data_IF_862727602585
#
_entry.id   IF_862727602585
#
_cell.length_a   1.000
_cell.length_b   1.000
_cell.length_c   1.000
_cell.angle_alpha   90.00
_cell.angle_beta   90.00
_cell.angle_gamma   90.00
#
_symmetry.space_group_name_H-M   'P 1'
#
loop_
_entity.id
_entity.type
_entity.pdbx_description
1 polymer ?
#
# COMPACT_ATOMS: atom_id res chain seq x y z
N UNK A 1 -7.39 -23.24 -1.14
CA UNK A 1 -7.36 -22.38 -1.46
C UNK A 1 -7.54 -21.10 -0.84
N UNK A 2 -6.59 -20.59 0.03
CA UNK A 2 -6.52 -19.57 -0.19
C UNK A 2 -5.21 -18.64 -0.39
N UNK A 3 -5.33 -17.47 -1.09
CA UNK A 3 -4.04 -16.60 -1.13
C UNK A 3 -4.24 -15.52 -0.51
N UNK A 4 -2.99 -14.97 0.39
CA UNK A 4 -3.17 -14.20 1.13
C UNK A 4 -2.31 -12.89 1.08
N UNK A 5 -2.06 -12.03 0.88
CA UNK A 5 -1.43 -11.10 0.76
C UNK A 5 -1.37 -10.23 2.30
N UNK A 6 0.31 -10.07 2.86
CA UNK A 6 0.45 -9.50 3.87
C UNK A 6 0.71 -7.95 3.68
N UNK A 7 0.80 -7.07 4.67
CA UNK A 7 1.55 -6.08 4.89
C UNK A 7 2.71 -6.03 6.31
N UNK A 8 3.66 -5.70 6.33
CA UNK A 8 4.60 -5.83 7.52
C UNK A 8 4.84 -4.49 7.47
N UNK A 9 5.18 -3.85 8.18
CA UNK A 9 5.69 -2.47 8.50
C UNK A 9 6.67 -2.79 9.07
N UNK A 10 7.81 -2.45 7.95
CA UNK A 10 9.87 -2.39 8.57
C UNK A 10 10.26 -1.78 9.26
N UNK A 11 9.31 -0.07 8.79
CA UNK A 11 10.34 0.94 9.04
C UNK A 11 8.92 2.03 9.65
N UNK A 12 9.53 2.83 10.23
CA UNK A 12 8.57 3.93 11.38
C UNK A 12 7.57 3.43 12.14
N UNK A 13 7.00 4.15 13.03
CA UNK A 13 6.49 3.81 14.38
C UNK A 13 5.77 2.56 14.77
N UNK A 14 5.13 2.57 14.00
CA UNK A 14 3.85 0.99 13.53
C UNK A 14 5.02 0.00 13.17
N UNK A 15 6.46 -0.27 13.18
CA UNK A 15 7.22 -1.00 12.58
C UNK A 15 6.84 -2.55 13.30
N UNK A 16 6.92 -3.69 12.80
CA UNK A 16 6.46 -5.03 13.55
C UNK A 16 4.71 -5.42 13.03
N UNK A 17 3.93 -4.20 13.05
CA UNK A 17 2.60 -4.57 12.67
C UNK A 17 2.32 -5.16 11.43
N UNK A 18 1.52 -6.16 11.44
CA UNK A 18 1.15 -6.72 9.89
C UNK A 18 -0.27 -6.71 10.15
N UNK A 19 -0.52 -6.81 8.21
CA UNK A 19 -2.18 -6.48 7.92
C UNK A 19 -2.16 -7.31 6.90
N UNK A 20 -3.02 -8.23 7.33
CA UNK A 20 -2.81 -9.64 6.33
C UNK A 20 -4.86 -9.57 5.27
N UNK A 21 -4.77 -9.65 4.44
CA UNK A 21 -5.70 -9.76 3.66
C UNK A 21 -6.12 -10.84 2.73
N UNK A 22 -7.46 -12.26 3.20
CA UNK A 22 -7.45 -12.94 2.19
C UNK A 22 -8.73 -12.84 1.24
N UNK A 23 -9.51 -11.95 1.31
CA UNK A 23 -10.44 -11.52 0.09
C UNK A 23 -10.02 -10.30 -0.14
N UNK A 24 -10.97 -10.00 -1.31
CA UNK A 24 -10.94 -8.62 -2.30
C UNK A 24 -11.27 -7.20 -1.18
N UNK A 25 -10.52 -6.28 -1.38
CA UNK A 25 -10.55 -4.93 -0.31
C UNK A 25 -10.11 -3.81 -0.98
N UNK A 26 -10.45 -2.35 -0.45
CA UNK A 26 -9.64 -1.74 -0.86
C UNK A 26 -9.18 -1.04 0.66
N UNK A 27 -8.31 -0.99 0.37
CA UNK A 27 -7.41 -0.20 1.67
C UNK A 27 -6.75 1.16 1.79
N UNK A 28 -7.67 2.08 2.24
CA UNK A 28 -6.77 3.34 2.27
C UNK A 28 -6.33 3.45 3.22
N UNK A 29 -4.68 4.36 2.98
CA UNK A 29 -3.67 4.17 4.02
C UNK A 29 -3.46 5.86 3.73
N UNK A 30 -3.51 6.41 4.91
CA UNK A 30 -3.15 7.98 5.32
C UNK A 30 -3.37 8.75 7.13
N UNK A 31 -3.22 9.69 7.45
CA UNK A 31 -3.47 10.26 8.35
C UNK A 31 -4.87 10.22 8.82
N UNK A 32 -6.11 10.32 8.59
CA UNK A 32 -6.66 10.64 8.10
C UNK A 32 -7.79 9.18 9.43
N UNK A 33 -8.71 9.38 10.08
CA UNK A 33 -9.70 9.18 10.55
C UNK A 33 -9.75 7.70 10.09
N UNK A 34 -10.67 7.93 8.97
CA UNK A 34 -10.79 7.17 8.19
C UNK A 34 -10.41 6.32 7.01
N UNK A 35 -9.24 6.40 7.27
CA UNK A 35 -8.37 5.43 6.86
C UNK A 35 -8.03 4.06 7.27
N UNK A 36 -8.49 2.95 6.55
CA UNK A 36 -8.08 1.51 7.11
C UNK A 36 -6.60 1.21 7.76
N UNK A 37 -5.54 1.84 6.98
CA UNK A 37 -4.14 1.96 7.68
C UNK A 37 -4.45 3.12 8.41
N UNK A 38 -4.11 3.86 9.20
CA UNK A 38 -3.96 4.90 9.43
C UNK A 38 -2.41 5.19 10.30
N UNK A 39 -1.84 6.25 9.13
CA UNK A 39 -0.64 6.29 10.10
C UNK A 39 -0.13 7.45 11.10
N UNK A 40 -0.22 7.23 12.15
CA UNK A 40 -0.09 8.00 13.68
C UNK A 40 0.35 9.54 12.95
N UNK A 41 -0.24 10.56 13.54
CA UNK A 41 0.49 11.98 13.38
C UNK A 41 1.84 11.84 14.51
N UNK A 42 2.80 11.72 14.30
CA UNK A 42 3.74 12.23 15.11
C UNK A 42 5.16 12.32 14.23
N UNK A 43 6.18 12.55 14.42
CA UNK A 43 7.34 13.33 13.93
C UNK A 43 7.83 12.43 12.63
N UNK A 44 7.56 10.82 13.11
CA UNK A 44 7.75 10.72 11.49
C UNK A 44 6.74 10.25 10.88
N UNK A 45 5.52 11.17 10.84
CA UNK A 45 4.23 10.97 9.97
C UNK A 45 4.22 11.99 9.43
N UNK A 46 4.75 13.34 9.65
CA UNK A 46 4.78 14.53 8.95
C UNK A 46 4.28 14.83 7.61
N UNK A 47 5.02 13.18 6.68
CA UNK A 47 4.89 13.26 5.66
C UNK A 47 3.89 12.84 4.62
N UNK A 48 3.22 12.54 6.04
CA UNK A 48 1.91 11.60 5.44
C UNK A 48 0.25 12.16 4.70
N UNK A 49 -0.11 12.48 4.15
CA UNK A 49 -1.39 13.19 3.63
C UNK A 49 -2.31 12.50 4.09
N UNK A 50 -3.38 13.14 4.68
CA UNK A 50 -5.04 12.39 5.14
C UNK A 50 -5.75 11.07 4.55
N UNK A 51 -5.27 11.16 3.06
CA UNK A 51 -5.70 10.37 2.41
C UNK A 51 -4.26 9.83 1.21
N UNK A 52 -3.83 9.30 1.76
CA UNK A 52 -2.70 9.52 1.00
C UNK A 52 -2.60 7.81 -0.46
N UNK A 53 -2.74 6.88 -0.02
CA UNK A 53 -3.06 6.35 -1.30
C UNK A 53 -4.22 4.81 -1.28
N UNK A 54 -4.75 4.21 -1.90
CA UNK A 54 -5.25 3.46 -1.63
C UNK A 54 -4.34 2.24 -2.62
N UNK A 55 -4.69 0.97 -1.51
CA UNK A 55 -4.55 -0.32 -1.90
C UNK A 55 -5.88 -1.11 -2.85
N UNK A 56 -5.69 -1.49 -3.94
CA UNK A 56 -6.75 -2.31 -4.47
C UNK A 56 -6.19 -3.71 -4.30
N UNK A 57 -7.25 -4.70 -3.01
CA UNK A 57 -6.17 -6.13 -2.79
C UNK A 57 -7.45 -7.07 -3.38
N UNK A 58 -7.01 -7.73 -4.25
CA UNK A 58 -7.43 -8.59 -4.76
C UNK A 58 -6.83 -10.09 -5.19
N UNK A 59 -6.59 -10.74 -3.74
CA UNK A 59 -5.40 -11.77 -3.73
C UNK A 59 -5.51 -12.83 -5.34
N UNK A 60 -4.47 -12.95 -5.71
CA UNK A 60 -3.36 -12.93 -5.06
C UNK A 60 -2.82 -11.48 -5.83
N UNK A 61 -3.63 -10.82 -6.37
CA UNK A 61 -2.85 -9.15 -6.82
C UNK A 61 -3.30 -8.29 -5.82
N UNK A 62 -1.87 -7.24 -5.68
CA UNK A 62 -2.13 -6.24 -5.17
C UNK A 62 -1.67 -5.05 -5.60
N UNK A 63 -2.52 -4.07 -5.85
CA UNK A 63 -2.14 -2.55 -6.88
C UNK A 63 -2.01 -1.37 -5.86
N UNK A 64 -1.23 -0.65 -6.00
CA UNK A 64 -1.50 0.75 -5.22
C UNK A 64 -1.61 1.77 -5.92
N UNK A 65 -2.24 2.56 -5.57
CA UNK A 65 -2.72 4.04 -6.68
C UNK A 65 -2.59 5.42 -5.55
N UNK A 66 -1.68 6.29 -5.80
CA UNK A 66 -1.38 7.73 -5.20
C UNK A 66 -2.60 8.46 -5.73
N UNK A 67 -3.49 8.56 -3.92
CA UNK A 67 -4.42 9.64 -3.88
C UNK A 67 -4.15 11.50 -3.76
N UNK A 68 -3.28 11.52 -4.53
CA UNK A 68 -2.82 13.13 -4.71
C UNK A 68 -1.73 13.71 -3.64
N UNK A 69 -1.11 12.34 -2.89
CA UNK A 69 -0.52 12.60 -1.84
C UNK A 69 0.52 13.59 -2.10
N UNK A 70 0.72 15.33 -1.08
CA UNK A 70 1.76 16.03 -1.32
C UNK A 70 3.49 15.68 -1.17
N UNK A 71 3.68 14.26 -1.02
CA UNK A 71 5.19 13.70 -1.02
C UNK A 71 5.46 12.39 -1.50
N UNK A 72 4.47 12.25 -2.45
CA UNK A 72 4.35 11.19 -3.18
C UNK A 72 4.19 9.47 -2.21
N UNK A 73 3.61 9.00 -3.10
CA UNK A 73 4.21 7.51 -3.07
C UNK A 73 5.25 7.01 -3.75
N UNK A 74 5.84 5.77 -3.05
CA UNK A 74 6.78 4.99 -3.39
C UNK A 74 7.40 3.68 -3.45
N UNK A 75 7.71 2.96 -4.63
CA UNK A 75 7.53 1.45 -4.21
C UNK A 75 9.42 1.16 -5.19
N UNK A 76 10.16 0.59 -4.06
CA UNK A 76 11.09 -0.03 -3.96
C UNK A 76 12.11 1.65 -4.40
N UNK A 77 11.64 2.34 -3.95
CA UNK A 77 12.60 4.06 -4.09
C UNK A 77 11.61 4.87 -5.19
N UNK A 78 10.96 4.58 -6.16
CA UNK A 78 10.87 4.73 -7.06
C UNK A 78 9.37 5.62 -7.36
N UNK A 79 8.80 6.91 -7.16
CA UNK A 79 7.83 7.62 -7.00
C UNK A 79 6.42 6.90 -7.94
N UNK A 80 5.61 6.60 -7.52
CA UNK A 80 4.11 6.24 -8.37
C UNK A 80 3.48 7.12 -8.70
N UNK A 81 3.07 8.13 -8.18
CA UNK A 81 1.89 8.96 -8.00
C UNK A 81 2.59 10.30 -7.38
N UNK A 82 2.14 11.73 -7.53
CA UNK A 82 2.28 12.58 -6.13
C UNK A 82 1.55 13.83 -6.88
N UNK A 83 1.12 14.84 -5.82
CA UNK A 83 0.15 15.49 -6.01
C UNK A 83 1.00 16.98 -7.06
N UNK A 84 0.93 17.65 -8.40
CA UNK A 84 1.19 18.11 -8.54
C UNK A 84 1.42 19.48 -7.53
N UNK A 85 2.90 19.99 -7.92
CA UNK A 85 2.78 21.47 -6.66
C UNK A 85 1.90 22.17 -6.81
N UNK A 86 1.24 22.77 -7.59
CA UNK A 86 0.76 23.75 -7.87
C UNK A 86 -0.87 23.59 -7.78
N UNK A 87 -0.97 22.15 -7.30
CA UNK A 87 -2.69 21.83 -6.85
C UNK A 87 -2.97 21.80 -5.56
N UNK A 88 -4.10 22.10 -5.08
CA UNK A 88 -4.33 22.11 -4.05
C UNK A 88 -5.11 20.65 -3.57
N UNK A 89 -5.32 20.09 -2.89
CA UNK A 89 -5.58 18.82 -2.44
C UNK A 89 -7.52 18.45 -2.98
N UNK A 90 -8.09 19.34 -2.87
CA UNK A 90 -9.11 19.25 -3.06
C UNK A 90 -9.67 19.06 -4.50
N UNK A 91 -8.29 19.44 -5.40
CA UNK A 91 -8.39 19.98 -6.87
C UNK A 91 -7.61 18.55 -7.39
N UNK A 92 -7.24 17.81 -6.76
CA UNK A 92 -6.94 16.47 -7.40
C UNK A 92 -8.10 15.53 -7.72
N UNK A 93 -8.52 14.81 -8.79
CA UNK A 93 -8.95 13.73 -8.97
C UNK A 93 -8.12 12.58 -8.56
N UNK A 94 -8.48 11.61 -8.02
CA UNK A 94 -7.77 10.38 -7.50
C UNK A 94 -8.00 9.46 -8.57
N UNK A 95 -8.92 9.27 -9.45
CA UNK A 95 -8.53 8.45 -10.24
C UNK A 95 -7.69 9.21 -11.16
N UNK A 96 -7.05 9.80 -11.23
CA UNK A 96 -6.10 10.25 -12.44
C UNK A 96 -4.82 9.89 -12.42
N UNK A 97 -4.68 9.12 -11.49
CA UNK A 97 -3.21 8.16 -10.93
C UNK A 97 -3.43 6.94 -11.48
N UNK A 98 -2.30 6.00 -12.16
CA UNK A 98 -2.31 4.82 -12.63
C UNK A 98 -1.99 3.82 -11.08
N UNK A 99 -2.43 2.90 -11.72
CA UNK A 99 -2.56 1.64 -10.24
C UNK A 99 -1.09 1.12 -10.36
N UNK A 100 -0.34 0.63 -9.70
CA UNK A 100 0.94 0.26 -9.71
C UNK A 100 0.67 -1.40 -9.39
N UNK A 101 0.80 -2.19 -9.88
CA UNK A 101 0.92 -3.36 -9.31
C UNK A 101 2.37 -3.98 -8.52
N UNK A 102 2.24 -4.35 -7.25
CA UNK A 102 3.11 -4.42 -6.54
C UNK A 102 3.29 -6.01 -6.44
N UNK A 103 4.44 -6.83 -6.40
CA UNK A 103 4.94 -7.88 -6.29
C UNK A 103 5.50 -9.10 -4.78
N UNK A 104 5.52 -9.69 -4.55
CA UNK A 104 5.90 -10.32 -3.59
C UNK A 104 7.70 -9.88 -3.04
N UNK A 105 7.69 -9.17 -2.11
CA UNK A 105 9.22 -8.44 -1.87
C UNK A 105 9.20 -6.86 -1.94
N UNK A 106 8.14 -6.18 -2.73
CA UNK A 106 8.23 -5.11 -2.76
C UNK A 106 7.84 -4.31 -1.43
N UNK A 107 8.88 -3.01 -1.41
CA UNK A 107 8.32 -2.15 -0.04
C UNK A 107 7.51 -1.14 -0.84
N UNK A 108 6.96 -0.73 -0.70
CA UNK A 108 5.46 0.63 -0.62
C UNK A 108 6.13 1.78 1.03
N UNK A 109 6.80 2.62 -0.02
CA UNK A 109 6.75 4.26 1.16
C UNK A 109 5.53 4.93 1.39
N UNK A 110 5.41 5.17 2.35
CA UNK A 110 4.35 6.58 2.48
C UNK A 110 4.82 6.97 3.84
N UNK A 111 5.27 8.56 3.48
CA UNK A 111 6.08 8.99 4.51
C UNK A 111 7.19 8.18 4.84
N UNK A 112 7.26 8.63 6.23
CA UNK A 112 8.26 7.90 6.84
C UNK A 112 8.21 6.17 7.16
N UNK A 113 6.48 5.83 6.70
CA UNK A 113 6.68 4.16 6.92
C UNK A 113 7.11 3.33 5.93
N UNK A 114 7.11 1.97 5.97
CA UNK A 114 7.55 0.82 5.00
C UNK A 114 7.30 0.08 4.99
N UNK A 115 6.20 -0.63 3.88
CA UNK A 115 5.37 -1.83 4.36
C UNK A 115 6.52 -2.85 3.31
N UNK A 116 6.34 -3.75 3.74
CA UNK A 116 7.15 -4.65 2.99
C UNK A 116 5.76 -5.86 2.60
N UNK A 117 5.47 -5.60 0.87
CA UNK A 117 4.48 -7.10 0.61
C UNK A 117 5.14 -8.11 0.81
N UNK A 118 3.81 -8.97 0.86
CA UNK A 118 4.59 -10.69 0.90
C UNK A 118 3.23 -10.99 0.30
N UNK A 119 3.27 -11.97 -0.22
CA UNK A 119 1.94 -12.92 -1.12
C UNK A 119 2.30 -14.07 -1.53
N UNK A 120 1.35 -14.64 -0.32
CA UNK A 120 1.40 -16.33 0.17
C UNK A 120 0.22 -16.50 -0.63
N UNK A 121 0.68 -18.00 -1.42
CA UNK A 121 -0.53 -19.21 -2.00
C UNK A 121 -0.06 -19.83 -1.61
N UNK A 122 -1.66 -20.82 -1.38
CA UNK A 122 -1.51 -21.94 -0.45
C UNK A 122 -0.85 -23.07 -1.18
N UNK A 123 -0.58 -24.03 -0.68
CA UNK A 123 0.09 -25.23 -1.20
C UNK A 123 -0.35 -26.06 -1.86
N UNK A 124 -1.82 -25.65 -2.19
CA UNK A 124 -2.67 -26.93 -2.92
C UNK A 124 -2.81 -25.75 -4.38
N UNK A 125 -2.07 -24.70 -4.14
CA UNK A 125 -2.23 -24.22 -5.94
C UNK A 125 -0.54 -24.49 -5.84
N UNK A 126 -0.09 -25.15 -5.41
CA UNK A 126 1.46 -24.59 -5.91
C UNK A 126 1.72 -26.22 -5.98
N UNK A 127 0.78 -27.43 -5.82
CA UNK A 127 0.75 -28.58 -5.98
C UNK A 127 0.97 -28.82 -7.04
N UNK A 128 0.02 -29.40 -7.81
CA UNK A 128 -0.18 -29.99 -8.61
C UNK A 128 1.11 -29.93 -9.98
N UNK A 129 1.62 -29.53 -9.95
CA UNK A 129 2.81 -29.56 -10.71
C UNK A 129 3.65 -30.56 -10.77
N UNK A 130 4.40 -30.02 -9.56
CA UNK A 130 5.25 -31.53 -9.52
C UNK A 130 5.38 -32.81 -9.59
N UNK A 131 4.60 -32.76 -9.12
CA UNK A 131 5.06 -34.46 -8.75
C UNK A 131 5.20 -35.04 -9.28
N UNK A 132 5.43 -35.11 -10.40
CA UNK A 132 5.41 -35.80 -11.49
C UNK A 132 6.05 -36.49 -11.51
#
# INVERSE_FOLDING_TARGET
MSEQITLMVIQGSLKGKEYAFENNAWCVIGRAEDCDIRLPRDFGQMDVSRHHCLLEIDPPSIRVRDLGSLHGTYVNGESIGQRPKDQLAEEVNPGSNQAHELNSGDELRVGNTVFRVNVNVSADALQPTYFL
#
